data_IF_172877581048
#
_entry.id   IF_172877581048
#
_cell.length_a   1.000
_cell.length_b   1.000
_cell.length_c   1.000
_cell.angle_alpha   90.00
_cell.angle_beta   90.00
_cell.angle_gamma   90.00
#
_symmetry.space_group_name_H-M   'P 1'
#
loop_
_entity.id
_entity.type
_entity.pdbx_description
1 polymer ?
#
# COMPACT_ATOMS: atom_id res chain seq x y z
N UNK A 1 32.48 29.53 -2.77
CA UNK A 1 31.90 29.73 -1.24
C UNK A 1 30.46 29.14 -1.51
N UNK A 2 29.41 29.04 -2.67
CA UNK A 2 28.60 29.03 -2.78
C UNK A 2 27.82 27.47 -2.73
N UNK A 3 28.74 26.56 -2.96
CA UNK A 3 28.20 25.21 -2.77
C UNK A 3 28.23 24.44 -1.38
N UNK A 4 28.99 24.88 -0.28
CA UNK A 4 29.15 24.86 0.70
C UNK A 4 27.76 25.15 1.53
N UNK A 5 27.45 26.59 1.27
CA UNK A 5 25.93 26.43 1.70
C UNK A 5 24.26 25.98 0.81
N UNK A 6 24.81 25.66 -0.08
CA UNK A 6 23.36 24.55 -0.23
C UNK A 6 24.07 23.50 0.24
N UNK A 7 24.63 22.77 0.21
CA UNK A 7 24.95 21.05 1.27
C UNK A 7 24.63 21.57 2.81
N UNK A 8 24.93 22.13 2.90
CA UNK A 8 24.32 23.10 5.00
C UNK A 8 23.02 23.18 4.74
N UNK A 9 22.17 23.55 3.69
CA UNK A 9 20.52 23.86 3.50
C UNK A 9 20.57 22.74 3.50
N UNK A 10 20.72 21.45 2.51
CA UNK A 10 20.01 20.31 2.52
C UNK A 10 20.45 19.35 3.19
N UNK A 11 21.43 19.80 4.06
CA UNK A 11 21.52 18.44 5.28
C UNK A 11 20.63 19.31 6.86
N UNK A 12 20.44 20.39 6.70
CA UNK A 12 19.22 21.10 7.26
C UNK A 12 18.01 20.90 7.17
N UNK A 13 17.84 20.65 6.09
CA UNK A 13 16.91 20.19 5.57
C UNK A 13 16.13 18.42 5.85
N UNK A 14 17.11 18.03 5.79
CA UNK A 14 17.44 16.11 5.93
C UNK A 14 16.69 16.02 6.96
N UNK A 15 17.73 17.21 7.85
CA UNK A 15 17.72 16.27 9.91
C UNK A 15 16.14 17.07 10.18
N UNK A 16 15.35 18.23 9.03
CA UNK A 16 14.41 18.66 9.53
C UNK A 16 13.07 17.76 9.15
N UNK A 17 13.42 17.38 8.08
CA UNK A 17 12.74 16.06 7.70
C UNK A 17 12.88 15.00 8.49
N UNK A 18 14.20 14.54 9.05
CA UNK A 18 13.77 13.13 9.66
C UNK A 18 13.53 13.65 11.51
N UNK A 19 13.67 15.21 11.91
CA UNK A 19 12.69 15.30 13.32
C UNK A 19 11.16 14.99 12.81
N UNK A 20 10.62 15.46 11.75
CA UNK A 20 9.19 15.28 11.43
C UNK A 20 9.14 13.88 11.14
N UNK A 21 9.58 13.18 10.95
CA UNK A 21 9.41 11.48 10.82
C UNK A 21 9.33 10.98 12.62
N UNK A 22 10.37 12.00 13.37
CA UNK A 22 9.65 11.39 15.22
C UNK A 22 8.73 11.82 15.30
N UNK A 23 8.14 12.87 14.72
CA UNK A 23 6.67 13.78 15.55
C UNK A 23 5.69 12.81 14.97
N UNK A 24 5.39 11.91 13.89
CA UNK A 24 4.42 11.03 13.29
C UNK A 24 4.62 9.47 13.93
N UNK A 25 4.17 8.99 14.94
CA UNK A 25 4.26 7.79 15.19
C UNK A 25 3.39 6.98 14.07
N UNK A 26 3.78 5.93 13.44
CA UNK A 26 3.11 5.31 12.01
C UNK A 26 3.34 3.69 11.85
N UNK A 27 2.89 3.41 11.13
CA UNK A 27 3.08 2.11 10.87
C UNK A 27 3.32 1.92 9.11
N UNK A 28 4.28 1.62 8.88
CA UNK A 28 4.92 1.15 7.63
C UNK A 28 4.77 0.15 7.27
N UNK A 29 4.07 0.03 6.07
CA UNK A 29 4.03 -1.12 5.00
C UNK A 29 5.07 -2.14 4.80
N UNK A 30 6.23 -1.27 4.64
CA UNK A 30 7.22 -2.25 4.39
C UNK A 30 8.04 -2.82 5.69
N UNK A 31 8.26 -4.17 5.79
CA UNK A 31 8.73 -5.48 6.48
C UNK A 31 10.48 -5.84 6.15
N UNK A 32 10.42 -5.58 4.92
CA UNK A 32 11.79 -5.80 4.77
C UNK A 32 12.30 -5.32 3.65
N UNK A 33 13.15 -4.02 3.44
CA UNK A 33 13.62 -3.34 2.50
C UNK A 33 14.76 -3.92 1.32
N UNK A 34 15.23 -5.24 1.65
CA UNK A 34 16.06 -5.57 0.79
C UNK A 34 15.08 -6.86 -0.13
N UNK A 35 14.25 -7.58 0.63
CA UNK A 35 13.25 -8.41 -0.64
C UNK A 35 11.92 -7.84 -0.53
N UNK A 36 11.76 -6.94 -0.34
CA UNK A 36 10.66 -5.50 -0.65
C UNK A 36 9.40 -6.59 -0.29
N UNK A 37 9.45 -6.48 0.74
CA UNK A 37 8.15 -7.31 1.53
C UNK A 37 7.36 -6.20 2.21
N UNK A 38 5.87 -6.74 2.49
CA UNK A 38 4.98 -5.27 2.73
C UNK A 38 3.82 -6.18 3.58
N UNK A 39 3.32 -5.38 4.62
CA UNK A 39 1.80 -5.96 4.56
C UNK A 39 1.01 -5.01 3.88
N UNK A 40 -0.31 -6.01 4.09
CA UNK A 40 -1.22 -4.97 3.00
C UNK A 40 -1.97 -4.14 3.88
N UNK A 41 -1.94 -2.91 3.15
CA UNK A 41 -2.75 -1.93 3.97
C UNK A 41 -3.73 -1.36 2.53
N UNK A 42 -4.89 -1.08 3.32
CA UNK A 42 -5.77 -0.25 2.37
C UNK A 42 -6.55 0.56 2.85
N UNK A 43 -6.70 1.56 1.74
CA UNK A 43 -7.38 3.25 2.55
C UNK A 43 -8.86 3.55 2.14
N UNK A 44 -9.65 3.36 2.73
CA UNK A 44 -11.30 3.85 2.18
C UNK A 44 -11.83 5.30 2.65
N UNK A 45 -11.63 5.92 1.69
CA UNK A 45 -11.99 7.50 2.31
C UNK A 45 -13.48 7.78 1.77
N UNK A 46 -14.20 8.40 2.99
CA UNK A 46 -15.73 8.41 2.34
C UNK A 46 -16.28 7.33 2.32
N UNK A 47 -16.13 6.29 2.52
CA UNK A 47 -16.75 5.10 2.31
C UNK A 47 -17.91 4.48 3.26
N UNK A 48 -18.98 4.24 3.41
CA UNK A 48 -19.74 3.63 4.30
C UNK A 48 -19.30 2.12 5.03
N UNK A 49 -19.61 2.15 6.39
CA UNK A 49 -18.86 0.72 7.01
C UNK A 49 -19.24 -0.64 6.45
N UNK A 50 -19.98 -0.83 5.93
CA UNK A 50 -21.08 -2.03 5.63
C UNK A 50 -20.05 -2.32 3.70
N UNK A 51 -19.90 -0.98 2.98
CA UNK A 51 -19.40 -1.22 1.99
C UNK A 51 -17.88 -1.59 1.94
N UNK A 52 -17.05 -1.15 2.83
CA UNK A 52 -15.51 -1.31 3.38
C UNK A 52 -15.59 -3.00 3.79
N UNK A 53 -16.45 -3.06 4.66
CA UNK A 53 -16.88 -4.99 5.18
C UNK A 53 -17.19 -5.92 3.90
N UNK A 54 -18.04 -5.31 2.55
CA UNK A 54 -18.26 -6.53 1.45
C UNK A 54 -16.61 -6.25 0.79
N UNK A 55 -16.02 -5.13 0.49
CA UNK A 55 -14.66 -4.83 -0.34
C UNK A 55 -13.60 -6.30 0.57
N UNK A 56 -13.56 -5.90 2.07
CA UNK A 56 -12.74 -6.98 2.60
C UNK A 56 -13.07 -7.98 2.59
N UNK A 57 -14.24 -8.83 3.03
CA UNK A 57 -14.93 -10.23 2.57
C UNK A 57 -14.67 -10.90 1.37
N UNK A 58 -14.81 -9.93 0.09
CA UNK A 58 -14.29 -10.15 -0.76
C UNK A 58 -13.01 -10.87 -1.48
N UNK A 59 -12.05 -9.50 -1.05
CA UNK A 59 -10.99 -9.76 -0.95
C UNK A 59 -9.70 -10.88 0.16
N UNK A 60 -10.90 -11.02 0.93
CA UNK A 60 -10.06 -12.29 1.69
C UNK A 60 -10.51 -13.96 1.12
N UNK A 61 -11.86 -13.64 0.25
CA UNK A 61 -12.68 -15.01 -0.27
C UNK A 61 -11.48 -15.25 -1.68
N UNK A 62 -11.15 -14.26 -2.55
CA UNK A 62 -10.37 -13.96 -3.75
C UNK A 62 -9.13 -14.56 -3.38
N UNK A 63 -8.08 -14.01 -2.53
CA UNK A 63 -6.90 -14.15 -2.26
C UNK A 63 -6.51 -15.06 -1.05
N UNK A 64 -7.48 -15.47 -0.70
CA UNK A 64 -7.42 -16.29 0.73
C UNK A 64 -6.31 -15.47 1.90
N UNK A 65 -7.15 -14.41 2.34
CA UNK A 65 -6.18 -13.49 3.23
C UNK A 65 -6.99 -13.87 4.70
N UNK A 66 -5.79 -13.31 5.27
CA UNK A 66 -5.92 -13.16 6.76
C UNK A 66 -7.03 -12.80 7.54
N UNK A 67 -6.85 -12.49 8.84
CA UNK A 67 -7.82 -11.51 9.46
C UNK A 67 -7.58 -10.23 9.21
N UNK A 68 -8.58 -9.20 8.80
CA UNK A 68 -7.97 -7.74 8.81
C UNK A 68 -8.54 -7.20 9.82
N UNK A 69 -7.94 -6.38 10.36
CA UNK A 69 -8.19 -5.06 11.59
C UNK A 69 -8.59 -3.84 10.98
N UNK A 70 -9.51 -3.56 11.24
CA UNK A 70 -10.01 -2.37 10.75
C UNK A 70 -10.32 -1.15 11.46
N UNK A 71 -9.87 0.08 11.23
CA UNK A 71 -9.51 1.28 12.06
C UNK A 71 -10.66 2.25 11.38
N UNK A 72 -11.26 3.19 11.85
CA UNK A 72 -12.02 4.11 11.83
C UNK A 72 -10.65 5.38 11.65
N UNK A 73 -10.78 6.36 10.57
CA UNK A 73 -9.83 7.36 10.75
C UNK A 73 -10.94 8.82 10.87
N UNK A 74 -10.28 10.11 10.27
CA UNK A 74 -11.38 11.40 10.18
C UNK A 74 -11.72 11.23 8.96
N UNK A 75 -11.33 10.76 7.75
CA UNK A 75 -11.82 10.34 6.57
C UNK A 75 -12.60 9.29 5.91
N UNK A 76 -12.18 8.02 6.69
CA UNK A 76 -13.01 7.01 6.18
C UNK A 76 -12.30 6.04 7.15
N UNK A 77 -11.96 5.04 6.68
CA UNK A 77 -11.37 3.61 7.29
C UNK A 77 -9.77 3.26 6.77
N UNK A 78 -9.20 2.45 7.70
CA UNK A 78 -8.17 1.48 7.18
C UNK A 78 -8.00 0.31 7.60
N UNK A 79 -7.56 -0.39 6.53
CA UNK A 79 -7.75 -2.08 6.65
C UNK A 79 -6.07 -2.47 6.66
N UNK A 80 -6.19 -3.37 7.85
CA UNK A 80 -4.95 -3.91 8.25
C UNK A 80 -4.75 -5.48 7.58
N UNK A 81 -3.72 -6.37 7.18
CA UNK A 81 -3.31 -7.42 6.90
C UNK A 81 -2.26 -7.65 7.73
N UNK A 82 -2.31 -8.27 9.00
CA UNK A 82 -0.56 -7.76 9.70
C UNK A 82 -0.17 -9.19 9.41
N UNK A 83 -0.41 -10.30 9.26
CA UNK A 83 -0.31 -11.67 8.78
C UNK A 83 0.04 -11.90 7.37
N UNK A 84 -0.29 -11.09 6.44
CA UNK A 84 -0.13 -10.62 5.09
C UNK A 84 1.00 -10.56 4.53
N UNK A 85 2.18 -10.73 5.09
CA UNK A 85 3.53 -10.30 4.12
C UNK A 85 3.99 -10.63 2.91
N UNK A 86 3.91 -9.85 2.20
CA UNK A 86 4.12 -10.32 1.17
C UNK A 86 4.66 -9.00 -0.30
N UNK A 87 5.73 -9.67 -1.91
CA UNK A 87 6.06 -9.15 -2.28
C UNK A 87 5.14 -7.74 -2.76
N UNK A 88 6.03 -6.74 -2.84
CA UNK A 88 4.99 -5.75 -3.37
C UNK A 88 4.01 -5.40 -4.25
N UNK A 89 4.54 -6.27 -5.52
CA UNK A 89 3.37 -6.69 -6.60
C UNK A 89 2.37 -6.74 -6.28
N UNK A 90 2.54 -7.90 -5.50
CA UNK A 90 0.84 -8.85 -5.29
C UNK A 90 0.24 -7.83 -4.37
N UNK A 91 0.87 -7.27 -3.68
CA UNK A 91 -0.15 -6.20 -2.80
C UNK A 91 -0.68 -4.90 -3.98
N UNK A 92 -0.08 -5.05 -4.46
CA UNK A 92 -0.59 -4.21 -5.92
C UNK A 92 -1.94 -3.97 -6.17
N UNK A 93 -1.77 -5.61 -6.94
CA UNK A 93 -2.60 -6.48 -7.49
C UNK A 93 -4.27 -6.22 -6.76
N UNK A 94 -3.63 -7.00 -5.20
CA UNK A 94 -5.06 -6.60 -4.50
C UNK A 94 -5.60 -5.27 -4.16
N UNK A 95 -4.83 -4.14 -4.24
CA UNK A 95 -5.28 -2.59 -4.00
C UNK A 95 -5.73 -2.19 -5.53
N UNK A 96 -5.51 -2.78 -6.58
CA UNK A 96 -6.12 -2.55 -7.58
C UNK A 96 -7.54 -3.05 -7.80
N UNK A 97 -7.20 -4.44 -7.65
CA UNK A 97 -8.93 -5.20 -7.33
C UNK A 97 -9.34 -4.75 -6.06
N UNK A 98 -9.63 -4.35 -5.29
CA UNK A 98 -10.10 -3.71 -3.77
C UNK A 98 -11.17 -2.74 -4.53
N UNK A 99 -12.91 -2.84 -3.93
CA UNK A 99 -13.52 -2.03 -4.18
C UNK A 99 -13.36 -1.09 -3.10
N UNK A 100 -14.00 0.06 -3.94
CA UNK A 100 -13.74 1.48 -2.79
C UNK A 100 -13.07 1.94 -2.25
N UNK A 101 -11.62 1.18 -2.52
CA UNK A 101 -10.57 2.17 -1.72
C UNK A 101 -10.04 2.92 -2.60
N UNK A 102 -9.24 4.27 -1.95
CA UNK A 102 -9.41 5.75 -2.71
C UNK A 102 -8.76 5.56 -4.02
N UNK A 103 -9.41 6.21 -4.74
CA UNK A 103 -8.66 6.12 -6.37
C UNK A 103 -7.64 6.55 -6.21
N UNK A 104 -7.53 8.09 -5.35
CA UNK A 104 -6.04 8.58 -5.53
C UNK A 104 -4.79 7.65 -4.30
N UNK A 105 -5.09 6.81 -3.20
CA UNK A 105 -4.74 5.96 -2.82
C UNK A 105 -4.24 4.56 -3.86
N UNK A 106 -5.03 4.46 -4.81
CA UNK A 106 -4.48 3.21 -5.79
C UNK A 106 -3.55 4.23 -6.88
N UNK A 107 -3.86 5.27 -7.41
CA UNK A 107 -3.01 5.98 -8.08
C UNK A 107 -1.84 5.87 -7.85
N UNK A 108 -1.86 6.57 -6.34
CA UNK A 108 -0.02 6.80 -5.58
C UNK A 108 0.72 5.43 -5.67
N UNK A 109 -0.01 4.37 -4.94
CA UNK A 109 0.34 3.55 -5.31
C UNK A 109 1.15 2.47 -6.13
N UNK A 110 0.53 3.06 -7.63
CA UNK A 110 1.03 2.63 -8.55
C UNK A 110 2.93 3.25 -9.04
N UNK A 111 2.83 4.22 -8.06
CA UNK A 111 4.46 5.26 -7.99
C UNK A 111 5.37 5.07 -7.34
N UNK A 112 4.72 4.22 -6.09
CA UNK A 112 5.31 4.38 -4.48
C UNK A 112 5.23 3.12 -3.85
N UNK A 113 6.06 2.54 -3.57
CA UNK A 113 5.67 0.99 -3.14
C UNK A 113 5.77 1.17 -1.46
N UNK A 114 6.57 2.09 -1.06
CA UNK A 114 6.21 2.76 0.60
C UNK A 114 5.22 3.74 0.97
N UNK A 115 4.53 3.08 1.94
CA UNK A 115 3.50 3.78 3.06
C UNK A 115 3.89 3.93 4.17
N UNK A 116 3.09 4.49 5.04
CA UNK A 116 3.66 5.03 6.26
C UNK A 116 2.03 5.58 6.83
N UNK A 117 1.53 4.74 7.43
CA UNK A 117 0.25 5.23 8.30
C UNK A 117 0.60 6.19 9.18
N UNK A 118 0.38 7.87 8.96
CA UNK A 118 0.80 8.72 9.79
C UNK A 118 -0.06 8.94 11.14
N UNK A 119 0.22 8.62 12.28
CA UNK A 119 -1.19 8.74 13.51
C UNK A 119 -0.08 10.13 14.04
N UNK A 120 -1.59 11.12 13.40
CA UNK A 120 -0.76 12.51 13.89
C UNK A 120 -1.25 12.73 15.19
N UNK A 121 -0.27 12.89 16.23
CA UNK A 121 -0.76 13.19 17.80
C UNK A 121 -1.16 15.20 17.36
N UNK A 122 -1.68 15.34 16.34
CA UNK A 122 -1.87 16.83 16.00
C UNK A 122 -3.27 17.50 16.90
N UNK A 123 -4.14 16.44 17.08
CA UNK A 123 -5.78 16.95 17.23
C UNK A 123 -6.09 16.34 18.92
N UNK A 124 -6.84 16.87 19.21
CA UNK A 124 -7.23 16.32 20.91
C UNK A 124 -7.86 15.38 20.95
N UNK A 125 -8.47 14.62 19.97
CA UNK A 125 -9.30 13.35 19.86
C UNK A 125 -8.32 12.49 19.35
N UNK A 126 -8.75 11.14 19.75
CA UNK A 126 -7.76 9.80 18.61
C UNK A 126 -8.02 9.89 17.45
N UNK A 127 -7.27 10.53 16.53
CA UNK A 127 -7.07 10.44 14.79
C UNK A 127 -7.62 8.99 14.38
N UNK A 128 -6.87 7.36 15.30
CA UNK A 128 -7.28 6.72 14.92
C UNK A 128 -8.25 5.80 15.89
N UNK A 129 -9.52 5.02 15.51
CA UNK A 129 -10.47 4.20 16.51
C UNK A 129 -10.36 2.73 15.94
N UNK A 130 -10.06 1.49 16.68
CA UNK A 130 -9.97 0.57 16.64
C UNK A 130 -11.51 0.10 16.32
N UNK A 131 -12.43 0.13 15.54
CA UNK A 131 -13.37 -0.69 15.17
C UNK A 131 -13.93 -2.21 14.88
N UNK A 132 -13.17 -3.42 14.69
CA UNK A 132 -13.07 -4.67 14.66
C UNK A 132 -12.33 -5.22 14.21
N UNK A 133 -12.07 -6.36 14.28
CA UNK A 133 -11.36 -7.69 13.53
C UNK A 133 -12.20 -8.21 12.04
N UNK A 134 -12.55 -8.43 11.28
CA UNK A 134 -13.04 -9.00 9.98
C UNK A 134 -12.44 -10.07 10.26
N UNK A 135 -12.74 -11.88 10.43
CA UNK A 135 -11.95 -12.53 10.19
C UNK A 135 -11.85 -13.46 9.21
N UNK A 136 -10.45 -13.59 8.41
CA UNK A 136 -10.07 -14.07 7.41
C UNK A 136 -10.31 -15.83 7.35
N UNK A 137 -10.03 -16.33 6.25
CA UNK A 137 -10.24 -17.35 5.71
C UNK A 137 -8.61 -18.36 6.27
N UNK A 138 -7.69 -17.55 6.14
CA UNK A 138 -6.73 -17.98 6.87
C UNK A 138 -5.76 -17.63 8.21
N UNK A 139 -5.68 -18.56 8.66
CA UNK A 139 -4.96 -19.00 10.12
C UNK A 139 -3.63 -18.39 10.25
N UNK A 140 -3.45 -17.46 10.64
CA UNK A 140 -1.74 -17.41 11.06
C UNK A 140 -1.36 -18.14 11.59
N UNK A 141 -0.69 -19.33 10.89
CA UNK A 141 0.04 -19.96 11.06
C UNK A 141 2.17 -19.93 10.74
N UNK A 142 2.23 -19.27 12.33
CA UNK A 142 3.74 -18.82 11.83
C UNK A 142 4.95 -19.27 10.93
N UNK A 143 4.60 -20.27 10.41
CA UNK A 143 5.16 -21.30 9.17
C UNK A 143 5.38 -20.49 7.93
N UNK A 144 4.61 -19.49 7.50
CA UNK A 144 3.98 -18.82 6.25
C UNK A 144 5.63 -17.93 5.23
N UNK A 145 6.43 -18.03 6.33
CA UNK A 145 7.66 -17.12 5.94
C UNK A 145 8.19 -18.41 4.67
N UNK A 146 7.66 -19.66 4.69
CA UNK A 146 7.98 -20.72 4.33
C UNK A 146 7.02 -20.14 2.41
N UNK A 147 5.95 -20.16 2.51
CA UNK A 147 4.92 -20.10 1.19
C UNK A 147 5.19 -18.95 0.47
N UNK A 148 6.25 -18.62 0.23
CA UNK A 148 7.21 -17.66 -1.45
C UNK A 148 6.40 -18.25 -2.52
N UNK A 149 5.62 -19.59 -2.37
CA UNK A 149 4.96 -20.25 -3.36
C UNK A 149 3.52 -19.12 -3.84
N UNK A 150 3.62 -18.84 -4.88
CA UNK A 150 2.91 -18.05 -5.38
C UNK A 150 1.74 -18.93 -6.01
N UNK A 151 0.48 -19.43 -6.03
CA UNK A 151 -0.50 -20.78 -6.15
C UNK A 151 -0.16 -20.32 -7.87
N UNK A 152 0.25 -21.31 -8.79
CA UNK A 152 0.70 -21.80 -10.03
C UNK A 152 -0.55 -20.84 -10.76
N UNK A 153 -2.20 -20.24 -10.70
CA UNK A 153 -2.75 -19.70 -11.14
C UNK A 153 -2.31 -18.17 -11.03
N UNK A 154 -1.97 -17.69 -10.02
CA UNK A 154 -1.51 -16.01 -9.48
C UNK A 154 -0.36 -15.98 -10.04
N UNK A 155 0.78 -17.06 -10.26
CA UNK A 155 1.67 -16.58 -11.41
C UNK A 155 1.04 -16.57 -12.85
N UNK A 156 0.23 -17.72 -13.20
CA UNK A 156 -0.56 -16.95 -14.89
C UNK A 156 -1.21 -16.23 -14.55
N UNK A 157 -1.91 -15.45 -13.93
CA UNK A 157 -2.29 -14.24 -14.05
C UNK A 157 -1.37 -12.84 -13.75
N UNK A 158 -0.11 -13.52 -13.08
CA UNK A 158 1.04 -12.45 -12.82
C UNK A 158 1.57 -12.30 -14.51
N UNK A 159 1.97 -13.18 -14.66
CA UNK A 159 2.51 -12.85 -16.47
C UNK A 159 1.44 -12.27 -17.41
N UNK A 160 0.31 -12.45 -17.05
CA UNK A 160 -0.78 -11.88 -17.93
C UNK A 160 -0.77 -10.39 -17.89
N UNK A 161 -1.09 -9.94 -16.35
CA UNK A 161 -0.95 -8.51 -16.24
C UNK A 161 0.33 -8.15 -16.37
N UNK A 162 1.40 -8.43 -16.25
CA UNK A 162 2.67 -8.08 -16.47
C UNK A 162 2.60 -7.50 -18.02
N UNK A 163 2.27 -8.35 -18.47
CA UNK A 163 2.55 -7.92 -20.25
C UNK A 163 1.68 -7.21 -20.43
N UNK A 164 0.03 -7.49 -20.41
CA UNK A 164 -0.62 -6.33 -20.09
C UNK A 164 -0.31 -4.77 -20.09
N UNK A 165 0.11 -4.40 -18.81
CA UNK A 165 0.71 -2.98 -18.23
C UNK A 165 2.03 -3.18 -19.05
N UNK A 166 3.28 -4.30 -19.90
CA UNK A 166 4.40 -3.49 -20.47
C UNK A 166 4.17 -3.38 -21.50
N UNK A 167 2.64 -3.44 -22.38
CA UNK A 167 2.38 -3.38 -23.44
C UNK A 167 1.32 -2.29 -23.71
N UNK A 168 0.62 -1.70 -22.11
CA UNK A 168 0.44 -0.37 -22.38
C UNK A 168 1.56 0.83 -22.04
N UNK A 169 2.23 0.73 -21.36
CA UNK A 169 3.41 1.47 -20.94
C UNK A 169 4.26 1.82 -22.34
N UNK A 170 4.70 0.47 -23.23
CA UNK A 170 5.05 1.07 -24.65
C UNK A 170 4.12 2.00 -24.92
N UNK A 171 2.68 1.06 -25.59
CA UNK A 171 2.24 2.16 -26.33
C UNK A 171 1.93 4.04 -26.13
N UNK A 172 1.92 3.95 -24.74
CA UNK A 172 2.14 5.37 -24.49
C UNK A 172 3.67 6.01 -24.47
N UNK A 173 4.52 5.17 -24.38
CA UNK A 173 5.92 5.90 -24.87
C UNK A 173 6.27 6.00 -26.12
N UNK A 174 5.64 5.03 -27.25
CA UNK A 174 6.09 5.33 -28.81
C UNK A 174 5.08 6.53 -28.98
N UNK A 175 3.66 6.90 -28.34
CA UNK A 175 3.01 7.70 -28.76
C UNK A 175 3.40 9.26 -28.60
N UNK A 176 4.20 9.26 -27.38
CA UNK A 176 4.98 10.18 -26.63
C UNK A 176 5.78 10.39 -27.77
N UNK A 177 6.50 9.74 -28.12
CA UNK A 177 7.93 10.08 -28.86
C UNK A 177 7.26 10.68 -30.47
N UNK A 178 6.22 9.92 -30.72
CA UNK A 178 6.15 9.96 -32.02
C UNK A 178 4.96 11.78 -31.95
N UNK A 179 4.45 12.32 -31.31
CA UNK A 179 4.30 13.42 -30.96
C UNK A 179 5.59 14.55 -30.68
N UNK A 180 6.72 13.90 -30.29
CA UNK A 180 7.85 15.01 -30.18
C UNK A 180 8.15 15.05 -31.54
N UNK A 181 8.65 14.53 -32.82
CA UNK A 181 9.16 13.76 -34.05
C UNK A 181 8.19 14.96 -34.88
N UNK A 182 6.82 14.83 -34.92
CA UNK A 182 6.32 16.00 -35.85
C UNK A 182 6.16 17.46 -34.94
#
# INVERSE_FOLDING_TARGET
MRFFNKLKLYFKYLKKEKELREFAIGLDSDVDFKKDLHILFLDYDNVPLDEVEESIKELQDFWNLSDCFLYRTKNGFHAYFYYDIMPYARVRMIIDYAKYVDPMFKFISKYYNYKTIRVAGKYSHKDIVFVKVIKGKRSPTFKEAEFGDLKRREREYLLQIGDCLRKDMLKEETANFEKKQG
#
